data_IF_278381915088
#
_entry.id   IF_278381915088
#
_cell.length_a   1.000
_cell.length_b   1.000
_cell.length_c   1.000
_cell.angle_alpha   90.00
_cell.angle_beta   90.00
_cell.angle_gamma   90.00
#
_symmetry.space_group_name_H-M   'P 1'
#
loop_
_entity.id
_entity.type
_entity.pdbx_description
1 polymer ?
#
# COMPACT_ATOMS: atom_id res chain seq x y z
N UNK A 1 37.48 11.20 -28.88
CA UNK A 1 37.38 12.12 -27.75
C UNK A 1 37.00 13.63 -28.58
N UNK A 2 36.18 14.13 -28.12
CA UNK A 2 35.57 15.76 -28.27
C UNK A 2 33.96 15.58 -28.14
N UNK A 3 33.46 16.98 -27.90
CA UNK A 3 33.65 18.14 -27.09
C UNK A 3 32.30 18.49 -26.46
N UNK A 4 31.80 18.41 -25.29
CA UNK A 4 30.91 19.15 -24.29
C UNK A 4 30.68 20.46 -25.03
N UNK A 5 29.42 21.36 -25.25
CA UNK A 5 29.20 22.55 -25.18
C UNK A 5 28.28 23.14 -23.74
N UNK A 6 28.96 24.21 -23.54
CA UNK A 6 28.22 24.64 -22.17
C UNK A 6 27.40 25.71 -22.61
N UNK A 7 26.44 26.51 -22.51
CA UNK A 7 26.03 27.95 -22.63
C UNK A 7 25.63 28.50 -21.03
N UNK A 8 25.92 29.31 -20.52
CA UNK A 8 25.46 30.27 -19.23
C UNK A 8 24.62 30.86 -19.80
N UNK A 9 23.78 31.69 -18.47
CA UNK A 9 22.58 32.42 -18.82
C UNK A 9 23.00 33.87 -18.86
N UNK A 10 22.03 34.47 -19.21
CA UNK A 10 21.45 36.13 -19.37
C UNK A 10 20.05 36.52 -19.36
N UNK A 11 19.65 37.26 -18.58
CA UNK A 11 20.11 38.39 -17.56
C UNK A 11 18.92 39.36 -16.76
N UNK A 12 19.14 39.25 -15.82
CA UNK A 12 18.26 40.26 -14.88
C UNK A 12 18.53 42.04 -14.92
N UNK A 13 17.54 42.53 -15.44
CA UNK A 13 17.40 43.92 -15.52
C UNK A 13 15.92 44.66 -15.39
N UNK A 14 15.90 45.66 -14.68
CA UNK A 14 14.64 46.00 -13.67
C UNK A 14 13.73 46.92 -14.28
N UNK A 15 12.49 47.07 -13.49
CA UNK A 15 11.79 47.72 -13.41
C UNK A 15 11.67 49.25 -14.74
N UNK A 16 10.36 49.25 -14.94
CA UNK A 16 9.18 50.56 -14.92
C UNK A 16 8.08 50.49 -14.51
N UNK A 17 7.20 51.81 -13.91
CA UNK A 17 6.07 51.94 -13.69
C UNK A 17 4.71 51.65 -14.94
N UNK A 18 3.52 51.52 -14.48
CA UNK A 18 2.53 51.76 -15.58
C UNK A 18 0.91 51.37 -14.42
N UNK A 19 0.47 51.94 -13.97
CA UNK A 19 -0.55 51.96 -12.70
C UNK A 19 -2.06 51.78 -13.90
N UNK A 20 -2.37 50.30 -14.20
CA UNK A 20 -3.08 50.50 -15.10
C UNK A 20 -3.93 48.63 -14.65
N UNK A 21 -4.79 48.75 -13.89
CA UNK A 21 -5.96 47.65 -14.05
C UNK A 21 -5.51 46.69 -13.57
N UNK A 22 -5.76 46.19 -12.48
CA UNK A 22 -5.92 44.68 -11.81
C UNK A 22 -6.82 44.00 -12.10
N UNK A 23 -6.79 43.64 -13.95
CA UNK A 23 -7.21 42.59 -14.64
C UNK A 23 -6.81 41.62 -15.23
N UNK A 24 -5.68 41.12 -14.85
CA UNK A 24 -5.03 40.26 -15.44
C UNK A 24 -4.66 39.08 -14.22
N UNK A 25 -4.94 38.88 -13.17
CA UNK A 25 -4.90 37.81 -12.07
C UNK A 25 -5.80 37.15 -12.15
N UNK A 26 -6.99 37.71 -12.74
CA UNK A 26 -8.33 36.62 -12.11
C UNK A 26 -8.61 35.76 -13.90
N UNK A 27 -7.71 35.93 -14.41
CA UNK A 27 -8.54 35.17 -16.07
C UNK A 27 -7.28 34.11 -15.83
N UNK A 28 -6.09 33.87 -15.30
CA UNK A 28 -5.75 32.43 -14.63
C UNK A 28 -6.66 31.64 -14.43
N UNK A 29 -7.51 32.05 -13.51
CA UNK A 29 -8.44 31.33 -12.58
C UNK A 29 -9.68 30.85 -13.80
N UNK A 30 -9.77 31.46 -14.54
CA UNK A 30 -10.65 31.01 -15.33
C UNK A 30 -10.04 29.73 -16.66
N UNK A 31 -8.90 30.28 -16.75
CA UNK A 31 -8.55 29.21 -17.37
C UNK A 31 -8.00 27.55 -16.90
N UNK A 32 -7.55 27.90 -15.64
CA UNK A 32 -8.08 26.48 -15.41
C UNK A 32 -9.38 25.47 -14.91
N UNK A 33 -10.37 26.22 -15.43
CA UNK A 33 -11.83 25.85 -15.50
C UNK A 33 -12.51 24.97 -16.85
N UNK A 34 -11.60 25.52 -18.29
CA UNK A 34 -11.84 25.45 -19.18
C UNK A 34 -10.67 24.18 -20.38
N UNK A 35 -9.79 23.71 -19.21
CA UNK A 35 -9.15 22.88 -19.35
C UNK A 35 -9.09 21.31 -18.79
N UNK A 36 -9.28 22.03 -17.28
CA UNK A 36 -9.44 20.29 -16.40
C UNK A 36 -10.74 19.59 -17.35
N UNK A 37 -10.20 18.27 -17.89
CA UNK A 37 -11.06 16.75 -17.94
C UNK A 37 -11.80 17.05 -16.97
N UNK A 38 -12.48 17.46 -17.10
CA UNK A 38 -14.34 17.23 -15.53
C UNK A 38 -13.64 15.63 -15.45
N UNK A 39 -13.14 16.26 -14.15
CA UNK A 39 -12.49 15.04 -12.63
C UNK A 39 -14.32 14.82 -12.72
N UNK A 40 -15.02 13.77 -12.90
CA UNK A 40 -15.96 13.27 -12.90
C UNK A 40 -15.46 13.15 -11.49
N UNK A 41 -16.11 13.86 -9.97
CA UNK A 41 -15.65 13.51 -8.83
C UNK A 41 -16.76 12.16 -8.73
N UNK A 42 -15.53 11.18 -8.11
CA UNK A 42 -15.64 9.83 -8.00
C UNK A 42 -16.64 9.55 -6.41
N UNK A 43 -18.01 8.70 -6.60
CA UNK A 43 -18.91 8.61 -5.41
C UNK A 43 -17.81 7.91 -4.48
N UNK A 44 -17.90 7.32 -3.15
CA UNK A 44 -17.48 6.61 -2.31
C UNK A 44 -17.20 5.78 -2.90
N UNK A 45 -18.30 5.21 -3.02
CA UNK A 45 -18.41 3.79 -3.49
C UNK A 45 -17.63 3.24 -4.90
N UNK A 46 -17.34 3.90 -5.63
CA UNK A 46 -16.62 4.46 -7.40
C UNK A 46 -14.88 4.39 -6.62
N UNK A 47 -14.49 5.22 -5.18
CA UNK A 47 -13.69 4.79 -4.91
C UNK A 47 -12.96 3.84 -4.28
N UNK A 48 -14.04 2.82 -3.43
CA UNK A 48 -13.93 2.36 -2.94
C UNK A 48 -13.63 0.52 -3.89
N UNK A 49 -14.20 0.44 -4.74
CA UNK A 49 -14.16 -0.13 -5.92
C UNK A 49 -12.72 0.22 -6.96
N UNK A 50 -12.09 0.99 -6.52
CA UNK A 50 -10.59 1.37 -7.36
C UNK A 50 -9.67 0.75 -6.42
N UNK A 51 -9.93 0.68 -5.34
CA UNK A 51 -8.96 0.18 -4.12
C UNK A 51 -9.06 -0.94 -4.48
N UNK A 52 -9.74 -1.82 -5.21
CA UNK A 52 -9.76 -3.59 -5.72
C UNK A 52 -9.27 -3.76 -6.55
N UNK A 53 -8.24 -2.51 -6.96
CA UNK A 53 -7.51 -2.56 -7.87
C UNK A 53 -6.28 -2.52 -8.09
N UNK A 54 -5.12 -3.30 -9.06
CA UNK A 54 -3.90 -3.34 -8.88
C UNK A 54 -3.61 -1.23 -9.53
N UNK A 55 -2.99 -1.33 -8.36
CA UNK A 55 -2.09 0.03 -8.67
C UNK A 55 -1.43 0.14 -9.54
N UNK A 56 -0.11 -0.79 -9.94
CA UNK A 56 0.69 -1.24 -10.66
C UNK A 56 0.43 -1.74 -11.98
N UNK A 57 -0.73 -3.15 -12.42
CA UNK A 57 -1.04 -3.09 -13.64
C UNK A 57 -2.23 -2.71 -14.16
N UNK A 58 -2.90 -2.23 -13.24
CA UNK A 58 -4.61 -2.04 -13.66
C UNK A 58 -5.49 -3.12 -13.94
N UNK A 59 -5.14 -4.06 -13.68
CA UNK A 59 -6.36 -5.73 -13.08
C UNK A 59 -6.78 -5.78 -11.93
N UNK A 60 -8.61 -5.64 -12.21
CA UNK A 60 -9.08 -5.99 -11.33
C UNK A 60 -9.18 -6.85 -10.07
N UNK A 61 -8.93 -6.69 -9.35
CA UNK A 61 -8.80 -7.96 -8.19
C UNK A 61 -10.30 -8.90 -7.56
N UNK A 62 -11.44 -7.72 -7.63
CA UNK A 62 -12.92 -7.69 -7.45
C UNK A 62 -13.04 -8.74 -8.47
N UNK A 63 -12.81 -8.85 -9.93
CA UNK A 63 -13.19 -9.25 -10.72
C UNK A 63 -12.43 -10.80 -11.03
N UNK A 64 -11.63 -11.27 -9.81
CA UNK A 64 -10.79 -12.27 -10.10
C UNK A 64 -9.40 -12.41 -10.95
N UNK A 65 -9.15 -10.95 -11.89
CA UNK A 65 -8.07 -11.05 -12.63
C UNK A 65 -6.78 -10.45 -11.82
N UNK A 66 -5.70 -11.26 -12.34
CA UNK A 66 -4.46 -10.88 -11.83
C UNK A 66 -3.09 -10.77 -12.96
N UNK A 67 -2.05 -10.03 -13.15
CA UNK A 67 -1.27 -10.22 -13.50
C UNK A 67 0.09 -11.52 -13.39
N UNK A 68 0.56 -12.19 -13.45
CA UNK A 68 1.30 -13.13 -13.12
C UNK A 68 2.95 -12.40 -13.07
N UNK A 69 3.19 -10.95 -13.68
CA UNK A 69 4.44 -10.90 -13.66
C UNK A 69 4.56 -9.41 -13.12
N UNK A 70 3.52 -9.27 -12.02
CA UNK A 70 3.11 -8.10 -11.24
C UNK A 70 3.27 -8.66 -9.89
N UNK A 71 4.51 -7.69 -8.66
CA UNK A 71 4.46 -8.17 -7.56
C UNK A 71 3.48 -8.00 -6.70
N UNK A 72 2.74 -6.69 -6.65
CA UNK A 72 1.58 -5.79 -6.46
C UNK A 72 0.27 -7.53 -5.89
N UNK A 73 0.06 -7.84 -7.55
CA UNK A 73 -0.84 -8.96 -7.70
C UNK A 73 -0.11 -10.40 -6.75
N UNK A 74 1.28 -10.38 -7.30
CA UNK A 74 1.36 -11.67 -6.61
C UNK A 74 0.76 -13.19 -6.37
N UNK A 75 0.14 -13.24 -7.58
CA UNK A 75 -0.35 -14.72 -7.75
C UNK A 75 -1.51 -15.01 -7.63
N UNK A 76 -2.62 -13.69 -6.84
CA UNK A 76 -3.98 -14.17 -6.49
C UNK A 76 -4.63 -13.18 -6.10
N UNK A 77 -6.10 -13.03 -6.83
CA UNK A 77 -7.23 -11.70 -6.07
C UNK A 77 -7.63 -11.39 -4.80
N UNK A 78 -8.57 -11.46 -4.59
CA UNK A 78 -8.87 -10.91 -3.18
C UNK A 78 -8.66 -11.55 -2.28
N UNK A 79 -8.69 -13.33 -2.53
CA UNK A 79 -8.01 -13.79 -1.55
C UNK A 79 -7.43 -14.97 -1.91
N UNK A 80 -6.88 -16.14 -0.84
CA UNK A 80 -5.47 -16.76 -1.22
C UNK A 80 -5.74 -17.93 -0.59
N UNK A 81 -5.56 -19.47 -0.15
CA UNK A 81 -4.70 -20.38 0.71
C UNK A 81 -4.24 -19.76 1.92
N UNK A 82 -3.59 -20.23 2.87
CA UNK A 82 -2.85 -20.18 4.10
C UNK A 82 -1.53 -19.87 3.39
N UNK A 83 -0.87 -19.00 3.43
CA UNK A 83 0.91 -18.95 3.02
C UNK A 83 1.57 -19.50 4.00
N UNK A 84 1.16 -19.88 5.14
CA UNK A 84 2.01 -20.11 6.07
C UNK A 84 2.24 -22.33 6.09
N UNK A 85 1.31 -22.35 5.44
CA UNK A 85 1.41 -24.28 5.42
C UNK A 85 0.68 -24.71 4.07
N UNK A 86 1.19 -23.75 2.40
CA UNK A 86 0.03 -24.14 1.69
C UNK A 86 -0.92 -24.07 1.45
N UNK A 87 -2.34 -23.85 2.72
CA UNK A 87 -3.79 -23.95 2.43
C UNK A 87 -3.67 -24.95 3.48
N UNK A 88 -2.54 -26.18 3.85
CA UNK A 88 -3.16 -27.46 4.71
C UNK A 88 -4.27 -27.24 5.49
N UNK A 89 -4.26 -26.16 6.56
CA UNK A 89 -4.88 -25.40 7.27
C UNK A 89 -6.54 -25.20 7.06
N UNK A 90 -6.61 -25.06 5.98
CA UNK A 90 -8.20 -24.54 5.50
C UNK A 90 -8.77 -22.90 5.64
N UNK A 91 -7.46 -22.48 5.74
CA UNK A 91 -7.48 -20.85 6.13
C UNK A 91 -7.40 -20.21 4.94
N UNK A 92 -8.64 -19.29 4.83
CA UNK A 92 -8.63 -18.30 3.41
C UNK A 92 -7.60 -17.12 3.94
N UNK A 93 -7.40 -16.32 3.29
CA UNK A 93 -6.45 -15.32 3.80
C UNK A 93 -6.96 -13.85 3.07
N UNK A 94 -7.06 -13.37 3.02
CA UNK A 94 -7.95 -11.80 2.57
C UNK A 94 -6.65 -10.89 2.22
N UNK A 95 -7.18 -10.32 1.02
CA UNK A 95 -5.96 -9.14 0.68
C UNK A 95 -5.90 -7.92 1.56
N UNK A 96 -4.82 -7.20 2.15
CA UNK A 96 -4.65 -6.15 2.77
C UNK A 96 -4.60 -4.98 1.53
N UNK A 97 -5.53 -4.13 1.19
CA UNK A 97 -5.58 -3.23 -0.16
C UNK A 97 -4.68 -2.62 0.08
N UNK A 98 -4.56 -1.68 1.50
CA UNK A 98 -3.84 -0.84 1.90
C UNK A 98 -2.16 -1.14 1.72
N UNK A 99 -1.69 -1.51 2.24
CA UNK A 99 -0.73 -2.51 2.36
C UNK A 99 -0.40 -2.42 1.22
N UNK A 100 -0.97 -3.53 0.00
CA UNK A 100 -0.42 -3.74 -1.04
C UNK A 100 0.02 -3.15 -1.77
N UNK A 101 -0.73 -1.63 -1.94
CA UNK A 101 -0.89 -0.44 -2.43
C UNK A 101 0.44 0.22 -2.24
N UNK A 102 0.84 0.28 -0.82
CA UNK A 102 1.91 0.97 0.03
C UNK A 102 3.27 0.43 -0.53
N UNK A 103 3.25 -0.70 -0.75
CA UNK A 103 4.08 -1.40 -0.37
C UNK A 103 4.87 -1.91 -2.01
N UNK A 104 3.36 -1.56 -3.16
CA UNK A 104 3.67 -2.13 -4.51
C UNK A 104 3.64 -3.72 -4.53
N UNK A 105 3.55 -4.23 -3.35
CA UNK A 105 3.23 -5.49 -3.12
C UNK A 105 2.33 -6.56 -2.77
N UNK A 106 2.23 -8.25 -2.80
CA UNK A 106 0.90 -8.53 -2.55
C UNK A 106 1.08 -8.55 -1.11
N UNK A 107 0.05 -8.04 -0.29
CA UNK A 107 -0.03 -8.10 1.23
C UNK A 107 -1.19 -9.26 1.84
N UNK A 108 -1.28 -9.46 3.04
CA UNK A 108 -2.98 -10.42 3.13
C UNK A 108 -2.77 -10.19 4.73
N UNK A 109 -3.58 -10.62 5.20
CA UNK A 109 -4.10 -10.81 6.31
C UNK A 109 -4.73 -11.98 6.71
N UNK A 110 -4.69 -12.81 7.62
CA UNK A 110 -5.13 -14.00 7.97
C UNK A 110 -4.32 -14.34 9.37
N UNK A 111 -4.68 -15.97 9.94
CA UNK A 111 -4.44 -16.84 10.69
C UNK A 111 -4.29 -18.11 9.62
N UNK A 112 -2.97 -18.57 10.36
CA UNK A 112 -2.70 -20.73 10.43
C UNK A 112 -3.16 -21.11 11.55
N UNK A 113 -4.21 -21.86 11.12
CA UNK A 113 -4.56 -22.88 12.31
C UNK A 113 -3.87 -24.07 12.79
N UNK A 114 -2.91 -23.77 11.70
CA UNK A 114 -1.82 -25.43 12.50
C UNK A 114 -0.70 -24.68 13.79
N UNK A 115 -0.72 -22.89 13.35
CA UNK A 115 0.20 -22.35 14.03
C UNK A 115 -0.48 -22.32 15.32
N UNK A 116 -1.54 -22.01 16.01
CA UNK A 116 -2.16 -22.03 17.09
C UNK A 116 -1.84 -23.73 17.75
N UNK A 117 -2.45 -25.08 17.13
CA UNK A 117 -1.64 -26.11 17.15
C UNK A 117 -0.73 -26.75 17.91
N UNK A 118 0.87 -25.82 17.48
CA UNK A 118 2.22 -25.97 17.58
C UNK A 118 2.35 -24.92 18.93
N UNK A 119 1.65 -23.98 19.23
CA UNK A 119 2.18 -23.09 20.38
C UNK A 119 1.21 -23.82 21.44
N UNK A 120 0.06 -24.92 21.70
CA UNK A 120 -0.30 -25.32 22.31
C UNK A 120 0.15 -26.42 22.71
N UNK A 121 1.12 -27.33 21.72
CA UNK A 121 1.69 -28.34 22.23
C UNK A 121 3.21 -28.16 23.05
N UNK A 122 3.49 -26.89 22.71
CA UNK A 122 4.45 -26.26 22.89
C UNK A 122 4.28 -25.98 24.84
N UNK A 123 3.26 -25.98 24.94
CA UNK A 123 3.30 -25.77 26.96
C UNK A 123 3.01 -27.51 27.25
N UNK A 124 4.06 -28.14 27.16
CA UNK A 124 4.24 -29.03 27.71
C UNK A 124 4.57 -29.08 29.34
N UNK A 125 3.54 -29.99 30.01
CA UNK A 125 3.77 -30.22 31.20
C UNK A 125 5.37 -30.10 32.23
N UNK A 126 6.53 -30.50 31.17
CA UNK A 126 7.80 -29.93 31.84
C UNK A 126 7.87 -28.56 31.75
N UNK A 127 7.59 -27.56 31.26
CA UNK A 127 7.24 -26.47 31.08
C UNK A 127 6.49 -25.38 32.02
N UNK A 128 5.14 -25.97 32.83
CA UNK A 128 4.74 -25.83 33.70
C UNK A 128 5.63 -26.52 35.07
N UNK A 129 5.97 -27.59 35.37
CA UNK A 129 6.52 -27.92 36.44
C UNK A 129 7.70 -27.05 36.77
N UNK A 130 8.84 -26.49 35.49
CA UNK A 130 9.41 -25.31 35.52
C UNK A 130 9.55 -24.24 36.26
N UNK A 131 8.32 -23.58 36.01
CA UNK A 131 7.55 -22.41 36.24
C UNK A 131 7.18 -22.71 37.60
N UNK A 132 6.97 -23.73 38.41
CA UNK A 132 6.12 -24.22 39.72
C UNK A 132 7.57 -24.10 40.65
N UNK A 133 8.61 -24.96 40.00
CA UNK A 133 10.13 -24.69 41.04
C UNK A 133 10.39 -23.33 40.95
N UNK A 134 10.72 -22.78 39.89
CA UNK A 134 11.12 -21.16 39.93
C UNK A 134 10.08 -20.55 40.97
N UNK A 135 9.36 -20.89 41.05
CA UNK A 135 8.16 -19.59 42.16
C UNK A 135 8.56 -20.26 43.40
N UNK A 136 8.74 -21.48 43.42
CA UNK A 136 9.26 -22.01 45.21
C UNK A 136 10.83 -21.85 45.54
N UNK A 137 11.33 -21.39 44.53
CA UNK A 137 13.07 -21.05 44.49
C UNK A 137 12.76 -19.42 45.52
N UNK A 138 11.90 -18.48 44.40
CA UNK A 138 11.95 -17.23 44.29
C UNK A 138 11.07 -16.47 45.93
N UNK A 139 10.25 -17.96 46.52
CA UNK A 139 9.85 -17.73 47.49
C UNK A 139 10.50 -18.06 49.43
N UNK A 140 11.42 -18.62 48.84
CA UNK A 140 12.31 -19.05 49.84
C UNK A 140 13.71 -18.43 49.74
N UNK A 141 13.69 -17.49 49.31
CA UNK A 141 14.89 -16.20 49.51
C UNK A 141 14.14 -15.31 50.64
#
# INVERSE_FOLDING_TARGET
MSLASVRHPTDIHSSHSSLTTLSHSLEDIASWSYGHHGEAVLTIEELRDQLKCCFTCGVSWADSHISLDCSECGGYAMERPCPKCDGACGSVWTRDLTFSHDSSKAKWIGECKNAQQKRDQCSSPVSQDLSHRLERLSATS
#
